data_IF_241058104855
#
_entry.id   IF_241058104855
#
_cell.length_a   1.000
_cell.length_b   1.000
_cell.length_c   1.000
_cell.angle_alpha   90.00
_cell.angle_beta   90.00
_cell.angle_gamma   90.00
#
_symmetry.space_group_name_H-M   'P 1'
#
loop_
_entity.id
_entity.type
_entity.pdbx_description
1 polymer ?
#
# COMPACT_ATOMS: atom_id res chain seq x y z
N UNK A 1 7.49 7.90 22.14
CA UNK A 1 6.20 7.57 21.85
C UNK A 1 6.05 7.44 20.82
N UNK A 2 4.59 6.79 20.24
CA UNK A 2 4.56 6.27 18.98
C UNK A 2 3.23 7.15 18.46
N UNK A 3 3.42 8.22 17.57
CA UNK A 3 2.84 9.17 16.45
C UNK A 3 1.96 8.32 15.35
N UNK A 4 0.60 8.66 15.68
CA UNK A 4 0.22 8.25 14.15
C UNK A 4 0.79 7.60 12.49
N UNK A 5 2.00 8.53 12.49
CA UNK A 5 2.59 8.16 11.27
C UNK A 5 3.73 6.99 11.59
N UNK A 6 4.12 6.94 13.02
CA UNK A 6 4.74 5.66 13.23
C UNK A 6 3.60 4.09 12.83
N UNK A 7 2.52 4.23 13.66
CA UNK A 7 1.53 3.24 13.48
C UNK A 7 1.30 2.83 12.05
N UNK A 8 1.14 4.11 11.29
CA UNK A 8 1.56 3.87 9.52
C UNK A 8 2.44 2.95 9.06
N UNK A 9 3.41 3.10 9.34
CA UNK A 9 4.81 2.84 8.64
C UNK A 9 4.44 1.38 9.35
N UNK A 10 4.23 1.06 10.64
CA UNK A 10 4.33 -0.60 10.79
C UNK A 10 3.45 -1.21 9.76
N UNK A 11 2.15 -0.67 10.00
CA UNK A 11 1.46 -1.22 8.94
C UNK A 11 2.02 -1.71 7.30
N UNK A 12 2.26 -0.86 6.79
CA UNK A 12 2.60 -0.70 5.56
C UNK A 12 4.10 -1.26 5.46
N UNK A 13 4.80 -1.40 6.81
CA UNK A 13 5.90 -2.23 6.67
C UNK A 13 5.50 -3.77 7.01
N UNK A 14 4.75 -4.24 7.57
CA UNK A 14 4.27 -5.61 8.29
C UNK A 14 3.54 -5.63 6.66
N UNK A 15 2.46 -5.47 6.03
CA UNK A 15 2.18 -6.10 4.52
C UNK A 15 3.24 -6.02 3.57
N UNK A 16 4.14 -4.79 3.53
CA UNK A 16 5.59 -4.95 2.60
C UNK A 16 6.24 -6.05 2.91
N UNK A 17 6.51 -6.71 3.69
CA UNK A 17 7.22 -7.55 4.27
C UNK A 17 6.38 -9.11 4.03
N UNK A 18 5.01 -9.27 3.99
CA UNK A 18 4.67 -10.66 3.77
C UNK A 18 4.91 -10.96 1.79
N UNK A 19 4.25 -8.75 1.18
CA UNK A 19 4.55 -9.60 -0.48
C UNK A 19 5.93 -9.90 -0.92
N UNK A 20 7.15 -9.25 0.26
CA UNK A 20 8.49 -9.48 -0.58
C UNK A 20 8.86 -11.17 -0.21
N UNK A 21 7.90 -11.79 1.18
CA UNK A 21 8.16 -12.90 1.82
C UNK A 21 7.50 -14.17 0.34
N UNK A 22 6.44 -13.20 0.00
CA UNK A 22 5.34 -14.44 -0.82
C UNK A 22 6.19 -15.02 -2.07
N UNK A 23 5.66 -15.81 -2.98
CA UNK A 23 5.99 -15.55 -4.29
C UNK A 23 5.31 -14.51 -5.09
N UNK A 24 6.31 -13.98 -6.21
CA UNK A 24 5.49 -12.95 -6.96
C UNK A 24 4.63 -12.98 -7.73
N UNK A 25 4.19 -14.09 -7.64
CA UNK A 25 2.93 -14.94 -8.33
C UNK A 25 1.55 -15.38 -7.64
N UNK A 26 0.54 -15.33 -8.02
CA UNK A 26 -0.68 -16.21 -7.31
C UNK A 26 -0.87 -17.52 -7.43
N UNK A 27 -0.08 -18.11 -7.81
CA UNK A 27 -0.12 -19.87 -7.64
C UNK A 27 0.33 -20.28 -6.24
N UNK A 28 0.23 -19.24 -5.26
CA UNK A 28 1.00 -19.85 -4.03
C UNK A 28 -0.47 -19.20 -2.94
N UNK A 29 -0.49 -19.53 -2.36
CA UNK A 29 -1.73 -19.04 -1.06
C UNK A 29 -1.44 -17.75 0.00
N UNK A 30 0.37 -17.98 0.16
CA UNK A 30 0.71 -16.70 0.75
C UNK A 30 1.06 -15.66 -0.36
N UNK A 31 0.94 -16.02 -1.09
CA UNK A 31 0.92 -13.98 -2.51
C UNK A 31 -0.60 -13.79 -2.13
N UNK A 32 -1.68 -14.70 -2.49
CA UNK A 32 -2.38 -14.64 -2.16
C UNK A 32 -3.53 -13.64 -1.09
N UNK A 33 -2.61 -14.09 0.15
CA UNK A 33 -3.21 -13.72 1.39
C UNK A 33 -2.55 -12.24 1.52
N UNK A 34 -1.39 -12.27 0.99
CA UNK A 34 -0.69 -10.84 1.06
C UNK A 34 -0.96 -9.65 -0.12
N UNK A 35 -1.45 -9.88 -1.04
CA UNK A 35 -1.97 -9.10 -2.09
C UNK A 35 -3.53 -8.82 -1.14
N UNK A 36 -4.39 -9.82 -0.56
CA UNK A 36 -5.47 -9.30 -0.19
C UNK A 36 -5.39 -8.77 1.45
N UNK A 37 -4.33 -8.75 2.11
CA UNK A 37 -3.66 -7.74 3.19
C UNK A 37 -3.40 -5.94 2.67
N UNK A 38 -2.30 -6.13 1.51
CA UNK A 38 -2.48 -4.99 0.86
C UNK A 38 -3.62 -4.12 0.36
N UNK A 39 -4.41 -4.65 -0.21
CA UNK A 39 -5.78 -4.07 -1.16
C UNK A 39 -6.83 -3.59 0.39
N UNK A 40 -6.71 -4.43 1.28
CA UNK A 40 -7.38 -3.83 2.63
C UNK A 40 -6.76 -2.71 2.88
N UNK A 41 -5.24 -2.69 3.25
CA UNK A 41 -4.48 -1.27 3.40
C UNK A 41 -5.14 -0.13 3.03
N UNK A 42 -4.60 -0.26 1.41
CA UNK A 42 -5.01 0.51 0.69
C UNK A 42 -6.75 0.89 0.18
N UNK A 43 -7.66 0.06 0.60
CA UNK A 43 -8.60 0.61 0.85
C UNK A 43 -9.16 1.48 2.19
N UNK A 44 -8.43 0.96 3.09
CA UNK A 44 -8.84 1.59 4.20
C UNK A 44 -8.06 3.11 4.58
N UNK A 45 -6.77 3.09 3.70
CA UNK A 45 -6.50 4.53 3.74
C UNK A 45 -7.16 5.45 2.19
N UNK A 46 -7.45 4.57 1.71
CA UNK A 46 -8.37 6.06 0.44
C UNK A 46 -9.34 6.37 1.27
N UNK A 47 -9.99 5.10 2.06
CA UNK A 47 -11.63 5.58 3.14
C UNK A 47 -10.71 7.33 4.12
N UNK A 48 -9.70 7.18 4.49
CA UNK A 48 -9.23 7.82 5.14
C UNK A 48 -9.00 9.21 4.76
N UNK A 49 -8.85 8.80 3.55
CA UNK A 49 -7.86 10.21 2.54
C UNK A 49 -9.55 10.71 2.05
N UNK A 50 -10.34 10.34 1.74
CA UNK A 50 -11.43 10.65 1.46
C UNK A 50 -12.35 11.39 2.76
N UNK A 51 -12.05 11.01 3.52
CA UNK A 51 -12.61 11.81 5.05
C UNK A 51 -12.35 13.65 5.12
N UNK A 52 -13.70 14.51 4.86
CA UNK A 52 -13.40 16.04 4.84
C UNK A 52 -12.42 16.28 5.78
N UNK A 53 -12.48 15.72 7.31
CA UNK A 53 -11.36 15.70 8.41
C UNK A 53 -10.01 15.81 8.26
N UNK A 54 -9.93 14.97 6.64
CA UNK A 54 -8.34 14.57 6.70
C UNK A 54 -7.56 15.95 6.27
N UNK A 55 -6.32 16.08 7.27
CA UNK A 55 -5.91 17.71 6.64
C UNK A 55 -4.64 17.70 5.88
N UNK A 56 -4.46 16.39 5.31
CA UNK A 56 -3.46 16.47 4.07
C UNK A 56 -3.75 17.37 2.93
N UNK A 57 -2.83 18.32 2.39
CA UNK A 57 -3.55 18.93 1.07
C UNK A 57 -4.34 18.26 0.19
N UNK A 58 -5.05 19.08 -0.27
CA UNK A 58 -5.95 18.86 -1.66
C UNK A 58 -5.33 17.71 -3.31
N UNK A 59 -3.98 18.58 -3.59
CA UNK A 59 -3.29 17.71 -4.14
C UNK A 59 -2.70 16.37 -4.27
N UNK A 60 -2.12 16.17 -2.93
CA UNK A 60 -1.60 15.09 -1.97
C UNK A 60 -2.29 14.60 -1.82
N UNK A 61 -3.87 14.44 -1.28
CA UNK A 61 -4.73 13.43 -1.45
C UNK A 61 -5.56 12.77 -2.70
N UNK A 62 -5.37 13.46 -3.24
CA UNK A 62 -5.89 13.52 -4.49
C UNK A 62 -4.72 12.04 -5.47
N UNK A 63 -3.23 12.55 -5.16
CA UNK A 63 -2.19 11.67 -5.49
C UNK A 63 -2.45 10.28 -4.74
N UNK A 64 -2.44 9.96 -4.00
CA UNK A 64 -2.24 9.33 -2.91
C UNK A 64 -3.83 7.78 -3.36
N UNK A 65 -4.97 8.70 -3.47
CA UNK A 65 -6.08 8.06 -3.62
C UNK A 65 -6.24 8.08 -5.14
N UNK A 66 -5.26 8.06 -6.08
CA UNK A 66 -5.11 7.80 -7.36
C UNK A 66 -3.98 6.91 -7.28
N UNK A 67 -2.81 6.42 -6.06
CA UNK A 67 -2.01 5.09 -6.27
C UNK A 67 -2.63 4.52 -5.74
N UNK A 68 -3.73 4.62 -4.87
CA UNK A 68 -4.79 3.13 -4.07
C UNK A 68 -5.34 2.79 -4.93
N UNK A 69 -5.97 3.57 -5.94
CA UNK A 69 -6.71 2.84 -7.23
C UNK A 69 -5.98 2.07 -7.77
N UNK A 70 -4.47 2.27 -8.29
CA UNK A 70 -3.58 1.67 -9.14
C UNK A 70 -3.38 0.28 -8.39
N UNK A 71 -3.25 0.76 -7.30
CA UNK A 71 -2.82 -0.58 -5.81
C UNK A 71 -3.88 -1.66 -6.10
N UNK A 72 -4.95 -1.46 -5.67
CA UNK A 72 -5.94 -2.40 -5.43
C UNK A 72 -6.44 -3.49 -6.97
N UNK A 73 -6.59 -2.19 -8.29
CA UNK A 73 -6.39 -3.02 -8.79
C UNK A 73 -5.27 -3.60 -9.54
N UNK A 74 -4.40 -3.79 -9.34
CA UNK A 74 -2.99 -4.53 -9.64
C UNK A 74 -3.03 -5.63 -8.40
N UNK A 75 -3.54 -5.28 -7.39
CA UNK A 75 -3.75 -6.43 -6.71
C UNK A 75 -4.72 -7.59 -7.18
N UNK A 76 -5.56 -7.14 -7.80
CA UNK A 76 -6.51 -7.43 -8.45
C UNK A 76 -6.14 -8.76 -9.17
N UNK A 77 -5.25 -7.87 -10.75
CA UNK A 77 -4.53 -8.46 -11.30
C UNK A 77 -3.63 -9.03 -11.03
N UNK A 78 -3.13 -9.47 -9.85
CA UNK A 78 -2.45 -10.32 -9.57
C UNK A 78 -3.10 -11.60 -9.03
N UNK A 79 -3.98 -11.38 -8.50
CA UNK A 79 -5.00 -12.08 -8.34
C UNK A 79 -5.81 -13.46 -9.23
N UNK A 80 -5.94 -12.49 -10.38
CA UNK A 80 -6.45 -12.94 -11.45
C UNK A 80 -5.15 -13.83 -12.18
N UNK A 81 -3.84 -14.14 -11.84
CA UNK A 81 -2.85 -14.54 -12.31
C UNK A 81 -1.83 -13.93 -13.94
N UNK A 82 -2.68 -12.31 -13.76
CA UNK A 82 -2.31 -11.58 -14.88
C UNK A 82 -0.82 -10.70 -14.23
N UNK A 83 -0.51 -10.60 -13.34
CA UNK A 83 0.74 -9.09 -12.66
C UNK A 83 1.24 -10.33 -11.87
N UNK A 84 2.26 -9.59 -11.70
CA UNK A 84 3.55 -10.06 -10.72
C UNK A 84 3.16 -8.93 -9.69
N UNK A 85 3.54 -9.48 -7.99
CA UNK A 85 3.55 -8.28 -6.70
C UNK A 85 4.61 -7.18 -7.09
N UNK A 86 5.63 -7.26 -7.82
CA UNK A 86 6.90 -6.59 -7.89
C UNK A 86 5.88 -4.81 -7.53
N UNK A 87 5.18 -4.38 -8.58
CA UNK A 87 5.20 -3.47 -8.31
C UNK A 87 4.12 -2.39 -7.26
N UNK A 88 3.40 -3.70 -6.20
CA UNK A 88 3.02 -3.31 -5.06
C UNK A 88 4.11 -2.82 -3.84
N UNK A 89 4.95 -3.89 -4.18
CA UNK A 89 6.22 -3.55 -3.59
C UNK A 89 6.94 -2.33 -3.13
N UNK A 90 7.02 -1.95 -4.67
CA UNK A 90 7.61 -0.70 -5.06
C UNK A 90 6.95 0.67 -4.87
N UNK A 91 5.72 0.45 -4.86
CA UNK A 91 4.41 1.68 -4.29
C UNK A 91 4.74 1.59 -3.09
N UNK A 92 4.52 0.40 -1.62
CA UNK A 92 4.72 0.21 -0.64
C UNK A 92 6.02 0.50 0.37
N UNK A 93 7.30 0.46 -0.86
CA UNK A 93 8.32 0.95 0.02
C UNK A 93 8.20 2.57 -0.43
N UNK A 94 8.03 2.87 -1.58
CA UNK A 94 8.05 4.75 -1.88
C UNK A 94 7.41 5.22 -0.55
N UNK A 95 6.12 4.56 -0.44
CA UNK A 95 5.57 5.51 0.96
C UNK A 95 5.74 5.00 2.04
N UNK A 96 6.35 4.35 2.71
CA UNK A 96 7.27 3.96 3.47
C UNK A 96 8.39 5.14 3.89
N UNK A 97 8.93 4.90 2.37
CA UNK A 97 9.96 6.17 2.79
C UNK A 97 9.85 7.57 2.99
N UNK A 98 8.12 7.81 2.38
CA UNK A 98 7.89 9.28 2.74
C UNK A 98 7.44 9.33 4.09
N UNK A 99 6.65 8.04 4.72
CA UNK A 99 6.03 8.44 6.13
C UNK A 99 7.43 8.24 6.59
N UNK A 100 8.96 7.89 6.79
CA UNK A 100 9.70 8.07 7.48
C UNK A 100 10.06 9.66 7.51
N UNK A 101 9.92 10.40 6.42
CA UNK A 101 10.52 11.45 6.52
C UNK A 101 11.76 11.39 5.09
N UNK A 102 11.57 10.62 4.74
CA UNK A 102 12.69 10.19 3.51
C UNK A 102 12.51 10.65 2.53
N UNK A 103 12.03 11.49 2.55
CA UNK A 103 11.43 12.19 0.48
C UNK A 103 12.53 13.15 0.68
N UNK A 104 13.52 12.66 -0.63
CA UNK A 104 14.83 12.43 -0.93
C UNK A 104 14.30 14.14 -1.73
N UNK A 105 15.10 14.51 -0.39
CA UNK A 105 15.62 16.38 -0.38
C UNK A 105 16.47 16.59 -1.56
#
# INVERSE_FOLDING_TARGET
>A
MRTPRDAEYDVFSRVTRMLRQAPRKADNPDTIQAVYKNNELWTLLAIDLADPGNALPDATKAGLISLAGFAIRHGQAVMAGTAATDPLIDINMTIMRGLRGDVGA
#
